data_IF_031469100808
#
_entry.id   IF_031469100808
#
_cell.length_a   1.000
_cell.length_b   1.000
_cell.length_c   1.000
_cell.angle_alpha   90.00
_cell.angle_beta   90.00
_cell.angle_gamma   90.00
#
_symmetry.space_group_name_H-M   'P 1'
#
loop_
_entity.id
_entity.type
_entity.pdbx_description
1 polymer ?
#
# COMPACT_ATOMS: atom_id res chain seq x y z
N UNK A 1 4.34 -8.13 2.02
CA UNK A 1 3.46 -8.17 2.92
C UNK A 1 4.16 -8.55 4.07
N UNK A 2 4.38 -9.62 4.77
CA UNK A 2 5.24 -9.77 6.29
C UNK A 2 6.15 -8.73 6.56
N UNK A 3 7.04 -8.34 5.46
CA UNK A 3 7.80 -7.30 5.32
C UNK A 3 7.46 -5.70 6.15
N UNK A 4 6.66 -5.70 5.30
CA UNK A 4 5.83 -3.92 5.61
C UNK A 4 5.01 -4.08 7.29
N UNK A 5 4.45 -5.40 7.49
CA UNK A 5 4.08 -5.33 8.75
C UNK A 5 5.37 -5.22 10.06
N UNK A 6 6.38 -5.99 9.75
CA UNK A 6 7.26 -5.84 10.63
C UNK A 6 8.17 -4.12 10.27
N UNK A 7 7.83 -3.69 8.95
CA UNK A 7 8.33 -2.13 9.29
C UNK A 7 7.21 -0.91 9.69
N UNK A 8 5.90 -1.41 9.56
CA UNK A 8 5.19 -0.87 10.60
C UNK A 8 5.58 -0.67 12.16
N UNK A 9 6.19 -1.74 12.45
CA UNK A 9 6.48 -1.77 14.61
C UNK A 9 7.76 -1.25 14.15
N UNK A 10 8.75 -1.22 13.29
CA UNK A 10 9.98 -0.84 13.49
C UNK A 10 10.23 1.38 13.30
N UNK A 11 8.59 1.55 13.01
CA UNK A 11 8.72 3.71 12.00
C UNK A 11 7.97 3.56 13.62
N UNK A 12 8.75 4.64 14.33
CA UNK A 12 7.33 5.94 15.02
C UNK A 12 6.46 6.52 14.55
N UNK A 13 6.80 7.27 13.65
CA UNK A 13 6.27 8.18 12.83
C UNK A 13 4.81 7.53 11.98
N UNK A 14 3.93 8.06 12.23
CA UNK A 14 2.85 7.90 11.11
C UNK A 14 2.90 7.81 9.79
N UNK A 15 3.15 8.95 8.97
CA UNK A 15 3.93 8.98 8.19
C UNK A 15 4.57 8.17 7.05
N UNK A 16 5.57 8.02 7.97
CA UNK A 16 6.37 6.47 7.58
C UNK A 16 6.10 5.16 7.32
N UNK A 17 5.04 5.06 8.64
CA UNK A 17 4.54 3.50 8.42
C UNK A 17 3.33 3.06 7.13
N UNK A 18 2.67 4.48 7.10
CA UNK A 18 2.31 4.53 5.56
C UNK A 18 2.86 4.44 4.45
N UNK A 19 3.66 5.38 4.60
CA UNK A 19 4.59 5.16 2.77
C UNK A 19 5.32 4.19 2.72
N UNK A 20 5.54 3.40 3.74
CA UNK A 20 6.26 1.72 3.83
C UNK A 20 4.63 0.74 3.81
N UNK A 21 4.06 0.87 4.06
CA UNK A 21 3.11 0.39 4.16
C UNK A 21 2.44 0.08 2.86
N UNK A 22 2.57 1.40 1.59
CA UNK A 22 2.21 1.93 0.63
C UNK A 22 2.98 0.89 -0.68
N UNK A 23 4.44 1.20 -0.51
CA UNK A 23 5.24 0.68 -0.99
C UNK A 23 5.61 -0.79 -0.97
N UNK A 24 5.32 -1.85 0.05
CA UNK A 24 5.41 -2.56 0.38
C UNK A 24 4.40 -3.63 0.01
N UNK A 25 3.01 -2.91 -0.18
CA UNK A 25 2.07 -3.52 -0.41
C UNK A 25 2.03 -3.56 -2.37
N UNK A 26 1.96 -2.02 -3.33
CA UNK A 26 2.10 -1.97 -4.48
C UNK A 26 3.35 -3.50 -4.67
N UNK A 27 4.52 -3.24 -4.72
CA UNK A 27 5.69 -4.62 -4.88
C UNK A 27 4.69 -5.85 -4.31
N UNK A 28 4.60 -6.44 -3.64
CA UNK A 28 3.64 -7.74 -2.97
C UNK A 28 2.68 -7.95 -4.09
N UNK A 29 1.67 -6.99 -4.45
CA UNK A 29 0.51 -7.30 -4.84
C UNK A 29 1.13 -7.87 -6.64
N UNK A 30 2.26 -6.62 -7.21
CA UNK A 30 2.72 -6.98 -8.44
C UNK A 30 3.20 -8.55 -8.67
N UNK A 31 4.20 -8.97 -7.47
CA UNK A 31 4.78 -9.80 -7.49
C UNK A 31 3.71 -11.60 -7.97
N UNK A 32 2.44 -10.99 -6.80
CA UNK A 32 1.46 -12.14 -7.29
C UNK A 32 0.71 -12.10 -8.25
N UNK A 33 0.45 -10.81 -8.27
CA UNK A 33 -0.23 -11.15 -10.17
C UNK A 33 0.64 -11.56 -11.09
N UNK A 34 2.04 -10.95 -11.17
CA UNK A 34 2.58 -11.98 -12.33
C UNK A 34 2.79 -12.67 -12.13
N UNK A 35 2.72 -13.44 -10.68
CA UNK A 35 3.44 -15.06 -10.62
C UNK A 35 1.79 -15.94 -10.76
N UNK A 36 0.36 -15.02 -11.15
CA UNK A 36 -0.67 -15.57 -11.16
C UNK A 36 -0.71 -15.75 -12.68
N UNK A 37 -0.36 -14.32 -13.11
CA UNK A 37 -0.23 -14.41 -14.77
C UNK A 37 0.40 -15.46 -15.52
N UNK A 38 1.53 -15.72 -14.84
CA UNK A 38 2.22 -16.66 -15.54
C UNK A 38 1.61 -17.99 -15.14
N UNK A 39 0.97 -18.40 -13.55
CA UNK A 39 0.74 -19.75 -13.70
C UNK A 39 -0.72 -20.22 -14.83
N UNK A 40 -1.93 -18.96 -14.91
CA UNK A 40 -2.99 -19.55 -15.65
C UNK A 40 -2.40 -18.50 -17.50
N UNK A 41 -1.92 -18.58 -17.60
CA UNK A 41 -1.53 -17.86 -19.07
C UNK A 41 -2.56 -17.28 -19.73
N UNK A 42 -2.50 -17.12 -20.76
CA UNK A 42 -3.54 -16.10 -22.03
C UNK A 42 -5.09 -16.52 -21.64
N UNK A 43 -5.51 -16.33 -20.85
CA UNK A 43 -7.27 -16.50 -20.21
C UNK A 43 -7.98 -15.63 -20.26
N UNK A 44 -9.23 -16.03 -20.46
CA UNK A 44 -10.13 -14.99 -19.79
C UNK A 44 -9.96 -13.97 -18.26
N UNK A 45 -9.56 -15.27 -17.82
CA UNK A 45 -9.19 -15.12 -16.25
C UNK A 45 -8.53 -14.02 -15.82
N UNK A 46 -7.55 -14.25 -16.69
CA UNK A 46 -5.82 -13.37 -16.79
C UNK A 46 -6.31 -12.04 -16.96
N UNK A 47 -7.13 -11.42 -17.91
CA UNK A 47 -7.76 -10.46 -18.23
C UNK A 47 -8.59 -9.44 -17.06
N UNK A 48 -8.94 -10.33 -16.35
CA UNK A 48 -10.03 -9.93 -15.01
C UNK A 48 -8.83 -9.45 -13.74
N UNK A 49 -7.81 -10.47 -13.77
CA UNK A 49 -6.52 -9.76 -12.60
C UNK A 49 -6.01 -9.06 -12.88
N UNK A 50 -5.78 -8.28 -14.58
CA UNK A 50 -5.22 -7.10 -14.99
C UNK A 50 -5.72 -6.19 -14.64
N UNK A 51 -7.33 -6.62 -14.63
CA UNK A 51 -8.55 -5.12 -14.44
C UNK A 51 -8.22 -5.14 -12.81
N UNK A 52 -8.15 -6.02 -12.09
CA UNK A 52 -8.13 -5.74 -10.74
C UNK A 52 -6.98 -5.23 -10.12
N UNK A 53 -6.11 -5.28 -11.10
CA UNK A 53 -4.38 -4.58 -10.91
C UNK A 53 -4.12 -3.18 -10.98
N UNK A 54 -5.04 -2.91 -11.73
CA UNK A 54 -5.45 -1.18 -12.63
C UNK A 54 -6.08 -0.82 -11.31
N UNK A 55 -7.26 -0.96 -10.69
CA UNK A 55 -7.61 -0.05 -10.12
C UNK A 55 -7.38 -0.14 -8.50
N UNK A 56 -6.94 -1.74 -8.32
CA UNK A 56 -6.11 -1.83 -7.00
C UNK A 56 -5.09 -0.75 -6.78
N UNK A 57 -4.16 -0.63 -8.27
CA UNK A 57 -3.10 0.82 -8.52
C UNK A 57 -4.08 1.77 -8.00
N UNK A 58 -5.40 2.47 -8.33
CA UNK A 58 -5.38 3.27 -8.14
C UNK A 58 -6.17 3.71 -7.36
N UNK A 59 -6.38 3.07 -6.31
CA UNK A 59 -7.34 2.76 -4.99
C UNK A 59 -6.16 3.27 -4.08
N UNK A 60 -4.97 2.51 -3.77
CA UNK A 60 -3.75 2.82 -3.17
C UNK A 60 -2.98 4.00 -3.07
N UNK A 61 -3.15 4.73 -4.32
CA UNK A 61 -2.70 6.42 -4.10
C UNK A 61 -4.12 7.66 -3.68
N UNK A 62 -5.17 6.94 -4.16
CA UNK A 62 -6.24 7.46 -3.12
C UNK A 62 -6.71 7.46 -1.49
N UNK A 63 -6.48 6.23 -1.18
CA UNK A 63 -6.08 5.94 -0.03
C UNK A 63 -5.42 6.33 0.70
N UNK A 64 -3.94 6.18 0.31
CA UNK A 64 -2.79 6.99 1.39
C UNK A 64 -3.25 8.68 1.23
N UNK A 65 -3.91 9.27 -0.03
CA UNK A 65 -3.77 10.89 0.24
C UNK A 65 -5.03 11.11 0.88
N UNK A 66 -6.27 10.60 1.17
CA UNK A 66 -7.66 10.66 1.69
C UNK A 66 -6.94 10.48 3.31
N UNK A 67 -6.34 9.41 3.75
CA UNK A 67 -5.46 9.29 5.18
C UNK A 67 -4.59 10.22 5.35
N UNK A 68 -3.86 10.67 4.55
CA UNK A 68 -2.83 11.55 4.74
C UNK A 68 -3.78 13.53 5.03
N UNK A 69 -4.76 12.76 4.19
CA UNK A 69 -4.94 14.83 4.42
C UNK A 69 -6.18 14.61 5.66
N UNK A 70 -6.69 13.60 6.01
CA UNK A 70 -7.39 13.15 7.60
C UNK A 70 -6.30 13.40 8.20
N UNK A 71 -4.78 12.89 8.55
CA UNK A 71 -4.25 12.62 9.53
C UNK A 71 -3.26 14.15 9.58
N UNK A 72 -3.62 14.59 8.68
CA UNK A 72 -3.12 16.20 8.95
C UNK A 72 -4.22 17.27 9.63
N UNK A 73 -5.21 17.00 9.48
CA UNK A 73 -6.98 17.56 9.95
C UNK A 73 -6.84 17.55 11.77
N UNK A 74 -6.35 15.94 11.99
CA UNK A 74 -6.41 15.15 13.44
C UNK A 74 -4.77 15.75 13.85
N UNK A 75 -3.84 16.88 13.60
CA UNK A 75 -3.38 17.63 14.69
C UNK A 75 -2.01 16.28 14.39
N UNK A 76 -2.05 14.74 13.85
CA UNK A 76 -1.18 13.86 14.56
C UNK A 76 0.48 13.99 14.05
N UNK A 77 0.97 14.89 13.05
CA UNK A 77 2.08 15.59 12.64
C UNK A 77 2.78 16.17 13.84
N UNK A 78 2.04 17.06 14.76
CA UNK A 78 2.37 18.05 15.64
C UNK A 78 2.49 17.26 17.11
N UNK A 79 1.75 16.08 17.10
CA UNK A 79 1.83 15.04 18.77
C UNK A 79 2.85 13.69 18.75
N UNK A 80 3.17 14.01 16.93
CA UNK A 80 4.74 12.74 16.82
C UNK A 80 5.73 13.63 17.08
N UNK A 81 6.21 15.23 16.59
CA UNK A 81 7.48 15.96 17.08
C UNK A 81 7.30 16.53 18.50
N UNK A 82 6.21 16.40 19.48
CA UNK A 82 6.15 16.11 20.90
C UNK A 82 6.85 14.88 21.45
N UNK A 83 7.25 14.08 21.12
CA UNK A 83 6.82 12.52 21.60
C UNK A 83 8.01 11.74 21.62
N UNK A 84 9.05 13.35 20.54
CA UNK A 84 10.67 12.49 20.08
C UNK A 84 11.28 13.80 21.01
#
# INVERSE_FOLDING_TARGET
MMFGIIGVYRFSNFYARILITAKVETVGFLAVMIGILVQSGFSYFSFKIVLIALFFMLTNPLSTHAIGRSAFYSNLSEKEMDND
#
